data_IF_030790678553
#
_entry.id   IF_030790678553
#
_cell.length_a   1.000
_cell.length_b   1.000
_cell.length_c   1.000
_cell.angle_alpha   90.00
_cell.angle_beta   90.00
_cell.angle_gamma   90.00
#
_symmetry.space_group_name_H-M   'P 1'
#
loop_
_entity.id
_entity.type
_entity.pdbx_description
1 polymer ?
#
# COMPACT_ATOMS: atom_id res chain seq x y z
N UNK A 1 8.72 -0.98 -20.97
CA UNK A 1 7.30 -1.49 -20.59
C UNK A 1 6.55 -0.01 -19.64
N UNK A 2 5.36 0.60 -20.35
CA UNK A 2 5.27 1.14 -19.45
C UNK A 2 3.99 0.70 -18.27
N UNK A 3 4.33 0.96 -17.18
CA UNK A 3 3.20 0.23 -16.47
C UNK A 3 1.92 1.22 -16.50
N UNK A 4 0.55 0.39 -16.75
CA UNK A 4 -0.56 0.83 -16.94
C UNK A 4 -0.75 1.95 -16.07
N UNK A 5 -1.17 3.11 -15.29
CA UNK A 5 -1.45 3.70 -14.73
C UNK A 5 -2.16 3.22 -13.88
N UNK A 6 -2.20 2.68 -12.95
CA UNK A 6 -3.40 2.05 -11.80
C UNK A 6 -3.74 3.56 -11.21
N UNK A 7 -5.46 4.21 -11.41
CA UNK A 7 -5.65 5.25 -11.15
C UNK A 7 -5.80 4.91 -9.89
N UNK A 8 -6.70 6.12 -9.03
CA UNK A 8 -6.66 6.15 -7.69
C UNK A 8 -5.48 6.09 -6.66
N UNK A 9 -6.06 6.24 -4.79
CA UNK A 9 -5.15 6.17 -3.91
C UNK A 9 -3.72 5.41 -3.98
N UNK A 10 -2.96 5.57 -3.92
CA UNK A 10 -2.20 4.59 -3.42
C UNK A 10 -0.93 5.22 -2.65
N UNK A 11 -0.49 4.91 -1.69
CA UNK A 11 0.26 4.82 -0.73
C UNK A 11 1.75 3.69 -0.47
N UNK A 12 2.81 3.97 -0.62
CA UNK A 12 3.74 3.35 -1.08
C UNK A 12 4.91 3.60 0.24
N UNK A 13 5.55 1.99 0.93
CA UNK A 13 5.84 1.96 1.74
C UNK A 13 6.98 1.17 1.23
N UNK A 14 8.38 1.60 0.78
CA UNK A 14 9.32 1.32 0.21
C UNK A 14 9.18 1.40 -1.45
N UNK A 15 10.69 1.36 -2.42
CA UNK A 15 10.92 1.87 -3.65
C UNK A 15 10.44 0.97 -4.07
N UNK A 16 10.40 -0.43 -4.30
CA UNK A 16 10.01 -1.36 -5.54
C UNK A 16 9.50 -3.18 -4.13
N UNK A 17 10.69 -3.12 -3.46
CA UNK A 17 10.47 -4.42 -3.28
C UNK A 17 12.10 -4.69 -2.47
N UNK A 18 12.06 -5.07 -0.91
CA UNK A 18 10.54 -5.07 -0.38
C UNK A 18 9.66 -3.79 0.15
N UNK A 19 8.58 -4.40 0.10
CA UNK A 19 8.00 -3.25 0.05
C UNK A 19 6.23 -3.60 0.93
N UNK A 20 5.01 -2.41 1.30
CA UNK A 20 4.34 -2.48 1.34
C UNK A 20 3.18 -1.25 1.04
N UNK A 21 2.16 -2.07 0.18
CA UNK A 21 1.51 -1.23 -0.59
C UNK A 21 0.07 -0.79 -0.28
N UNK A 22 -1.18 0.35 0.71
CA UNK A 22 -2.16 0.14 0.49
C UNK A 22 -2.81 1.22 -0.70
N UNK A 23 -3.76 0.28 -1.44
CA UNK A 23 -4.32 1.21 -2.84
C UNK A 23 -5.47 0.96 -2.68
N UNK A 24 -6.39 1.62 -3.48
CA UNK A 24 -7.34 1.56 -3.89
C UNK A 24 -7.29 1.89 -5.70
N UNK A 25 -7.42 0.47 -6.85
CA UNK A 25 -7.31 0.60 -7.70
C UNK A 25 -8.20 1.25 -8.41
N UNK A 26 -8.06 2.26 -9.66
CA UNK A 26 -9.40 2.68 -10.29
C UNK A 26 -9.10 1.95 -11.36
N UNK A 27 -9.42 0.97 -11.73
CA UNK A 27 -8.82 0.72 -13.43
C UNK A 27 -10.16 0.74 -14.16
N UNK A 28 -10.02 1.37 -15.16
CA UNK A 28 -11.48 1.56 -16.31
C UNK A 28 -11.25 0.54 -16.80
N UNK A 29 -11.94 -0.22 -17.28
CA UNK A 29 -11.89 -1.77 -18.19
C UNK A 29 -12.18 -1.29 -19.80
N UNK A 30 -12.65 -0.30 -19.97
CA UNK A 30 -12.91 0.53 -20.95
C UNK A 30 -11.99 1.43 -21.95
N UNK A 31 -11.10 1.43 -21.22
CA UNK A 31 -9.28 2.23 -21.69
C UNK A 31 -8.62 1.18 -22.58
N UNK A 32 -8.32 2.02 -23.54
CA UNK A 32 -7.66 0.96 -24.58
C UNK A 32 -6.46 0.89 -23.99
N UNK A 33 -5.66 1.03 -23.19
CA UNK A 33 -4.13 0.92 -22.75
C UNK A 33 -4.56 -0.58 -21.64
N UNK A 34 -5.90 -0.70 -21.04
CA UNK A 34 -6.20 -1.65 -20.42
C UNK A 34 -6.50 -2.79 -21.55
N UNK A 35 -7.33 -2.55 -22.08
CA UNK A 35 -7.82 -4.03 -23.24
C UNK A 35 -6.75 -4.29 -24.02
N UNK A 36 -5.55 -3.84 -24.29
CA UNK A 36 -4.68 -4.27 -25.15
C UNK A 36 -3.72 -5.22 -23.90
N UNK A 37 -3.16 -4.53 -22.85
CA UNK A 37 -3.12 -5.89 -22.00
C UNK A 37 -3.58 -6.60 -21.44
N UNK A 38 -5.04 -6.63 -21.44
CA UNK A 38 -5.67 -7.94 -20.48
C UNK A 38 -5.83 -9.26 -22.08
N UNK A 39 -6.36 -8.43 -23.07
CA UNK A 39 -5.63 -9.27 -24.26
C UNK A 39 -4.25 -9.76 -24.40
N UNK A 40 -3.57 -9.38 -24.15
CA UNK A 40 -1.70 -9.78 -24.11
C UNK A 40 -1.61 -10.60 -22.96
N UNK A 41 -2.32 -10.45 -21.82
CA UNK A 41 -2.38 -11.68 -20.83
C UNK A 41 -3.60 -12.71 -20.91
N UNK A 42 -4.33 -12.60 -22.11
CA UNK A 42 -5.47 -13.72 -22.31
C UNK A 42 -6.60 -13.70 -21.63
N UNK A 43 -6.51 -12.33 -20.92
CA UNK A 43 -8.24 -12.45 -20.23
C UNK A 43 -8.88 -11.14 -20.50
N UNK A 44 -10.29 -11.03 -19.89
CA UNK A 44 -11.33 -10.32 -20.69
C UNK A 44 -10.62 -8.77 -19.68
N UNK A 45 -11.01 -7.59 -20.56
CA UNK A 45 -10.40 -6.23 -19.88
C UNK A 45 -10.87 -6.18 -18.27
N UNK A 46 -12.15 -6.90 -18.03
CA UNK A 46 -13.07 -6.56 -16.72
C UNK A 46 -11.87 -7.53 -15.59
N UNK A 47 -11.98 -9.07 -15.84
CA UNK A 47 -11.34 -9.60 -15.08
C UNK A 47 -9.58 -8.96 -15.37
N UNK A 48 -8.56 -8.82 -16.20
CA UNK A 48 -7.74 -7.89 -16.07
C UNK A 48 -7.91 -6.65 -15.08
N UNK A 49 -9.04 -5.86 -14.93
CA UNK A 49 -9.35 -4.53 -14.14
C UNK A 49 -9.09 -5.28 -12.80
N UNK A 50 -9.96 -6.20 -12.45
CA UNK A 50 -10.15 -6.99 -11.16
C UNK A 50 -11.08 -5.94 -10.27
N UNK A 51 -11.43 -5.99 -9.23
CA UNK A 51 -12.80 -5.84 -8.58
C UNK A 51 -11.97 -3.78 -8.21
N UNK A 52 -12.08 -2.80 -9.45
CA UNK A 52 -11.96 -1.70 -8.94
C UNK A 52 -12.41 -1.30 -7.94
N UNK A 53 -12.02 -0.41 -7.47
CA UNK A 53 -12.90 0.50 -6.52
C UNK A 53 -12.52 -0.31 -4.95
N UNK A 54 -12.27 -1.30 -5.04
CA UNK A 54 -12.03 -1.72 -3.20
C UNK A 54 -10.75 -1.66 -3.18
N UNK A 55 -10.29 -1.38 -1.68
CA UNK A 55 -8.97 -1.60 -1.12
C UNK A 55 -8.50 -2.96 -1.43
N UNK A 56 -7.05 -2.81 -1.46
CA UNK A 56 -5.88 -3.90 -1.27
C UNK A 56 -4.70 -3.42 -0.55
N UNK A 57 -4.29 -4.26 0.11
CA UNK A 57 -2.88 -4.26 0.63
C UNK A 57 -1.96 -5.04 0.32
N UNK A 58 -0.96 -4.63 -0.30
CA UNK A 58 -0.07 -5.71 -0.99
C UNK A 58 1.41 -5.68 0.39
N UNK A 59 1.77 -7.07 0.49
CA UNK A 59 3.34 -6.75 0.59
C UNK A 59 4.06 -7.62 0.42
N UNK A 60 5.13 -7.17 0.03
CA UNK A 60 6.11 -8.43 -0.85
C UNK A 60 7.44 -8.13 -0.22
N UNK A 61 8.13 -9.33 -0.83
CA UNK A 61 9.52 -9.74 0.31
C UNK A 61 10.51 -9.70 -0.86
N UNK A 62 11.86 -9.66 -0.62
CA UNK A 62 12.92 -9.68 -1.59
C UNK A 62 12.99 -11.17 -2.27
N UNK A 63 12.59 -12.49 -1.23
CA UNK A 63 12.49 -13.55 -1.35
C UNK A 63 11.69 -13.66 -2.87
N UNK A 64 10.59 -12.59 -2.92
CA UNK A 64 9.61 -12.97 -3.91
C UNK A 64 8.23 -13.53 -3.44
N UNK A 65 8.67 -13.85 -2.09
CA UNK A 65 7.24 -14.26 -1.08
C UNK A 65 6.17 -12.87 -1.01
N UNK A 66 5.06 -12.65 -1.30
CA UNK A 66 4.22 -11.45 -1.15
C UNK A 66 2.54 -12.38 -0.71
N UNK A 67 2.24 -10.97 -0.53
CA UNK A 67 0.60 -11.30 0.05
C UNK A 67 -0.28 -10.01 -0.45
N UNK A 68 -0.95 -10.54 -1.11
CA UNK A 68 -2.58 -9.13 -1.20
C UNK A 68 -3.64 -9.37 -0.56
N UNK A 69 -4.47 -8.52 0.39
CA UNK A 69 -5.24 -8.82 0.65
C UNK A 69 -6.47 -7.98 0.10
N UNK A 70 -7.54 -8.16 -0.17
CA UNK A 70 -8.35 -7.04 0.25
C UNK A 70 -9.39 -7.05 1.06
N UNK A 71 -9.53 -5.63 0.79
CA UNK A 71 -10.18 -5.02 2.30
C UNK A 71 -11.57 -4.57 1.67
N UNK A 72 -12.45 -5.23 1.40
CA UNK A 72 -14.42 -4.22 0.87
C UNK A 72 -14.68 -3.71 2.13
N UNK A 73 -14.15 -3.90 3.63
CA UNK A 73 -14.74 -3.20 4.85
C UNK A 73 -14.11 -1.72 4.77
N UNK A 74 -12.81 -1.74 4.39
CA UNK A 74 -11.87 -0.42 4.66
C UNK A 74 -12.72 0.38 3.56
N UNK A 75 -12.48 1.47 4.39
CA UNK A 75 -13.12 3.31 3.75
C UNK A 75 -12.05 4.01 3.72
N UNK A 76 -12.17 4.73 3.09
CA UNK A 76 -11.45 6.35 2.41
C UNK A 76 -11.21 6.90 4.01
N UNK A 77 -12.03 7.61 4.96
CA UNK A 77 -11.58 7.54 6.22
C UNK A 77 -11.08 7.48 7.10
N UNK A 78 -10.83 5.86 7.24
CA UNK A 78 -9.89 5.12 7.87
C UNK A 78 -8.54 5.06 7.15
N UNK A 79 -8.60 4.90 5.70
CA UNK A 79 -7.62 4.88 4.67
C UNK A 79 -6.95 6.26 5.74
N UNK A 80 -7.39 7.12 5.39
CA UNK A 80 -6.76 8.84 5.89
C UNK A 80 -6.29 8.58 6.92
N UNK A 81 -7.38 8.36 8.42
CA UNK A 81 -6.82 8.32 9.51
C UNK A 81 -5.38 7.64 9.92
N UNK A 82 -5.60 6.05 8.75
CA UNK A 82 -4.04 5.67 8.83
C UNK A 82 -3.08 6.26 8.46
N UNK A 83 -3.08 7.34 7.03
CA UNK A 83 -1.86 8.07 6.90
C UNK A 83 -1.73 9.48 7.69
N UNK A 84 -3.04 9.98 8.30
CA UNK A 84 -2.62 11.09 8.98
C UNK A 84 -1.82 10.47 10.35
N UNK A 85 -1.84 9.60 11.09
CA UNK A 85 -1.64 9.18 12.13
C UNK A 85 0.34 8.76 11.85
N UNK A 86 0.74 7.94 10.99
CA UNK A 86 1.94 7.88 10.06
C UNK A 86 2.42 9.19 9.78
N UNK A 87 1.66 10.36 9.23
CA UNK A 87 2.50 11.91 9.14
C UNK A 87 2.46 12.24 10.54
N UNK A 88 1.93 12.23 11.93
CA UNK A 88 2.49 12.71 12.76
C UNK A 88 3.05 11.71 13.56
N UNK A 89 3.71 10.97 13.54
CA UNK A 89 4.57 9.66 13.64
C UNK A 89 5.92 10.39 13.15
N UNK A 90 5.94 10.88 11.88
CA UNK A 90 7.40 11.18 11.36
C UNK A 90 7.37 13.13 11.87
N UNK A 91 6.60 13.52 12.59
CA UNK A 91 7.09 14.88 13.16
C UNK A 91 8.40 14.87 14.17
N UNK A 92 8.44 13.63 14.58
CA UNK A 92 9.75 13.79 15.42
C UNK A 92 10.81 12.43 14.94
N UNK A 93 11.73 13.02 14.38
CA UNK A 93 12.56 12.34 13.20
C UNK A 93 13.26 10.80 14.09
N UNK A 94 13.27 11.53 15.59
CA UNK A 94 14.19 10.65 16.17
C UNK A 94 13.65 9.52 17.29
N UNK A 95 12.35 9.64 17.04
CA UNK A 95 11.34 8.43 17.85
C UNK A 95 11.15 7.18 16.87
N UNK A 96 11.29 5.86 17.66
CA UNK A 96 10.48 5.18 17.00
C UNK A 96 9.26 4.80 17.48
N UNK A 97 8.26 4.92 16.48
CA UNK A 97 6.70 3.99 16.80
C UNK A 97 6.25 2.50 16.16
N UNK A 98 5.33 2.84 16.36
CA UNK A 98 3.92 1.79 15.87
C UNK A 98 2.92 1.65 15.46
N UNK A 99 2.34 1.71 14.02
CA UNK A 99 1.00 2.20 13.71
C UNK A 99 0.46 1.08 13.06
N UNK A 100 -1.26 1.08 13.09
CA UNK A 100 -1.54 -0.31 12.80
C UNK A 100 -2.67 0.13 11.84
N UNK A 101 -3.06 -0.90 10.77
CA UNK A 101 -4.53 -0.66 9.98
C UNK A 101 -5.27 -2.07 10.42
N UNK A 102 -6.22 -1.51 10.90
CA UNK A 102 -7.61 -2.49 11.15
C UNK A 102 -8.49 -1.91 10.08
N UNK A 103 -9.31 -2.99 10.11
CA UNK A 103 -10.13 -3.53 9.18
C UNK A 103 -10.99 -4.42 9.73
N UNK A 104 -12.31 -3.81 10.10
CA UNK A 104 -13.37 -4.85 10.52
C UNK A 104 -13.15 -5.45 11.80
N UNK A 105 -12.50 -4.49 12.93
CA UNK A 105 -12.43 -5.11 13.87
C UNK A 105 -10.31 -5.87 13.79
N UNK A 106 -10.16 -6.29 12.96
CA UNK A 106 -9.20 -6.89 13.28
C UNK A 106 -7.70 -6.16 12.60
N UNK A 107 -7.09 -6.45 13.42
CA UNK A 107 -5.56 -5.91 12.58
C UNK A 107 -5.10 -6.43 11.70
N UNK A 108 -5.08 -6.24 10.40
CA UNK A 108 -4.67 -6.61 9.07
C UNK A 108 -2.84 -6.04 9.03
N UNK A 109 -2.58 -5.18 9.49
CA UNK A 109 -1.63 -4.24 9.02
C UNK A 109 -0.77 -3.60 10.59
N UNK A 110 0.62 -3.94 11.04
CA UNK A 110 1.41 -3.61 12.22
C UNK A 110 2.63 -3.51 11.05
N UNK A 111 2.72 -1.67 11.68
CA UNK A 111 3.73 -1.05 11.20
C UNK A 111 4.93 -0.68 12.41
N UNK A 112 6.29 -1.17 12.46
CA UNK A 112 6.89 -0.83 13.21
C UNK A 112 8.31 0.03 12.66
N UNK A 113 8.11 1.66 12.63
CA UNK A 113 8.89 2.23 12.37
C UNK A 113 10.49 2.70 13.22
N UNK A 114 11.25 2.59 12.48
CA UNK A 114 12.96 2.97 13.89
C UNK A 114 13.16 4.43 12.92
N UNK A 115 13.58 5.34 13.49
CA UNK A 115 14.71 6.19 13.18
C UNK A 115 15.96 5.57 12.07
N UNK A 116 16.45 5.80 10.76
CA UNK A 116 17.60 5.15 9.92
C UNK A 116 18.01 6.18 9.05
N UNK A 117 19.09 6.76 9.29
CA UNK A 117 19.60 7.65 8.00
C UNK A 117 18.83 9.18 8.17
N UNK A 118 18.36 9.53 6.99
CA UNK A 118 17.48 10.73 6.62
C UNK A 118 16.09 10.69 7.00
N UNK A 119 15.71 9.08 6.90
CA UNK A 119 14.48 9.26 7.67
C UNK A 119 14.28 7.59 8.28
N UNK A 120 13.17 6.84 7.93
CA UNK A 120 12.53 5.57 8.68
C UNK A 120 12.82 3.92 7.84
N UNK A 121 13.46 3.39 8.87
CA UNK A 121 13.06 2.00 8.18
C UNK A 121 11.93 1.23 8.79
N UNK A 122 11.71 0.40 8.53
CA UNK A 122 10.06 -0.40 8.91
C UNK A 122 9.83 -1.57 8.65
N UNK A 123 9.63 -2.35 9.89
CA UNK A 123 9.05 -3.80 9.91
C UNK A 123 7.37 -3.59 9.99
N UNK A 124 7.16 -4.12 9.01
CA UNK A 124 5.71 -4.65 8.31
C UNK A 124 5.02 -5.80 8.84
N UNK A 125 4.67 -5.93 9.36
CA UNK A 125 3.75 -7.69 9.97
C UNK A 125 2.44 -7.63 9.17
N UNK A 126 2.23 -8.11 8.28
CA UNK A 126 0.58 -8.40 7.43
C UNK A 126 0.63 -9.70 8.03
N UNK A 127 -1.29 -9.36 8.70
CA UNK A 127 -2.05 -10.51 9.50
C UNK A 127 -2.93 -10.84 8.63
N UNK A 128 -2.96 -11.81 7.48
CA UNK A 128 -4.05 -11.91 6.56
C UNK A 128 -5.05 -12.60 7.49
N UNK A 129 -6.98 -12.89 6.60
CA UNK A 129 -7.36 -13.80 7.53
C UNK A 129 -7.89 -15.06 7.53
N UNK A 130 -7.01 -15.60 5.82
CA UNK A 130 -7.00 -16.93 5.76
C UNK A 130 -5.37 -17.25 5.02
N UNK A 131 -4.49 -16.82 5.78
CA UNK A 131 -3.23 -17.25 5.73
C UNK A 131 -2.16 -17.02 6.67
N UNK A 132 -1.44 -17.34 6.91
CA UNK A 132 -0.31 -16.83 7.59
C UNK A 132 0.70 -15.75 7.76
N UNK A 133 0.62 -14.90 8.63
CA UNK A 133 1.35 -13.37 8.71
C UNK A 133 2.79 -13.57 7.86
N UNK A 134 2.72 -12.50 7.16
CA UNK A 134 3.78 -12.37 6.98
C UNK A 134 4.84 -10.89 7.18
N UNK A 135 6.17 -10.97 7.44
CA UNK A 135 6.46 -10.09 7.75
C UNK A 135 7.56 -9.34 7.01
N UNK A 136 7.63 -8.41 6.92
CA UNK A 136 8.31 -7.37 5.32
C UNK A 136 9.44 -6.53 6.58
N UNK A 137 10.51 -6.25 6.01
CA UNK A 137 11.71 -5.77 6.34
C UNK A 137 11.80 -4.85 5.42
N UNK A 138 11.80 -3.30 5.29
CA UNK A 138 11.56 -2.17 4.41
C UNK A 138 13.16 -1.65 4.67
N UNK A 139 13.60 -1.61 3.86
CA UNK A 139 15.14 -0.39 4.38
C UNK A 139 14.43 1.39 4.22
N UNK A 140 15.90 1.88 4.58
CA UNK A 140 15.30 3.24 5.16
C UNK A 140 14.79 3.96 4.17
N UNK A 141 13.85 4.70 3.89
CA UNK A 141 13.05 6.15 3.06
C UNK A 141 12.94 7.53 3.79
N UNK A 142 13.71 8.28 3.19
CA UNK A 142 13.80 9.36 3.66
C UNK A 142 12.84 10.35 4.09
N UNK A 143 13.22 10.79 5.52
CA UNK A 143 11.61 11.79 5.70
C UNK A 143 10.68 12.56 4.75
N UNK A 144 12.28 13.55 3.95
CA UNK A 144 10.95 13.86 2.80
C UNK A 144 10.17 13.40 2.00
N UNK A 145 10.48 12.27 1.63
CA UNK A 145 10.16 11.12 0.27
C UNK A 145 8.82 10.67 0.92
N UNK A 146 8.52 9.86 2.50
CA UNK A 146 7.58 9.24 3.05
C UNK A 146 6.60 10.07 3.21
N UNK A 147 7.00 11.76 3.69
CA UNK A 147 6.13 12.91 3.68
C UNK A 147 5.11 13.17 2.54
N UNK A 148 5.66 13.16 1.10
CA UNK A 148 5.59 13.65 0.09
C UNK A 148 4.66 12.31 -0.62
N UNK A 149 4.87 11.09 0.08
CA UNK A 149 4.48 9.95 -0.16
C UNK A 149 2.91 10.10 -0.15
N UNK A 150 2.70 10.47 1.55
CA UNK A 150 1.60 10.67 2.78
C UNK A 150 0.58 11.47 1.70
N UNK A 151 1.43 12.96 2.49
CA UNK A 151 0.53 13.54 1.68
C UNK A 151 0.45 13.41 -0.05
N UNK A 152 0.42 13.03 -1.31
CA UNK A 152 0.14 12.50 -2.33
C UNK A 152 -1.27 11.32 -2.25
N UNK A 153 -0.90 10.56 -1.18
CA UNK A 153 -1.90 9.21 -1.06
C UNK A 153 -3.24 10.53 -0.38
N UNK A 154 -3.10 11.33 0.21
CA UNK A 154 -4.32 11.96 1.11
C UNK A 154 -4.77 12.51 0.12
N UNK A 155 -4.38 12.99 -0.89
CA UNK A 155 -4.87 14.44 -1.94
C UNK A 155 -5.80 13.55 -2.80
N UNK A 156 -5.28 12.07 -3.27
CA UNK A 156 -5.54 11.22 -4.02
C UNK A 156 -7.22 11.14 -3.38
N UNK A 157 -7.22 10.58 -2.00
CA UNK A 157 -8.19 10.01 -1.51
C UNK A 157 -9.61 11.14 -1.62
N UNK A 158 -9.53 12.48 -1.89
CA UNK A 158 -10.62 13.18 -2.06
C UNK A 158 -10.66 14.47 -1.35
#
# INVERSE_FOLDING_TARGET
MSPIAVGGPALFLGADTPCVALLRPEIDPTRPEVREAAERAGVTPEEFAGPSGLWQLIADRTDGEGREVALPELGDAAAAAFAERLLAALDDPDAEFTETLTVAGRELLRLDGRPAGEGFAFLARLTPPESAPLDVEIGPTSTADLRAELELFRRNLG
#
